data_IF_983737919114
#
_entry.id   IF_983737919114
#
_cell.length_a   1.000
_cell.length_b   1.000
_cell.length_c   1.000
_cell.angle_alpha   90.00
_cell.angle_beta   90.00
_cell.angle_gamma   90.00
#
_symmetry.space_group_name_H-M   'P 1'
#
loop_
_entity.id
_entity.type
_entity.pdbx_description
1 polymer ?
#
# COMPACT_ATOMS: atom_id res chain seq x y z
N UNK A 1 73.67 -12.70 -10.64
CA UNK A 1 73.62 -11.50 -11.80
C UNK A 1 72.26 -10.80 -11.90
N UNK A 2 72.06 -9.57 -11.56
CA UNK A 2 71.03 -8.64 -12.16
C UNK A 2 69.75 -9.12 -12.87
N UNK A 3 68.52 -8.78 -12.21
CA UNK A 3 67.55 -7.48 -12.50
C UNK A 3 66.57 -7.34 -12.24
N UNK A 4 65.66 -6.81 -12.19
CA UNK A 4 63.90 -6.28 -11.98
C UNK A 4 63.85 -5.27 -12.89
N UNK A 5 63.15 -5.58 -14.00
CA UNK A 5 62.30 -4.36 -14.09
C UNK A 5 60.83 -4.49 -15.18
N UNK A 6 59.65 -4.05 -14.77
CA UNK A 6 58.57 -4.07 -15.14
C UNK A 6 58.22 -3.33 -16.36
N UNK A 7 57.06 -3.77 -17.21
CA UNK A 7 56.28 -2.10 -17.64
C UNK A 7 54.64 -2.56 -17.87
N UNK A 8 53.97 -2.01 -17.30
CA UNK A 8 52.60 -1.45 -17.73
C UNK A 8 52.19 -1.54 -19.07
N UNK A 9 50.75 -2.09 -19.37
CA UNK A 9 50.15 -0.71 -20.40
C UNK A 9 48.53 -1.83 -20.78
N UNK A 10 47.77 -1.80 -20.61
CA UNK A 10 46.62 -0.71 -20.38
C UNK A 10 45.01 -1.32 -20.48
N UNK A 11 44.29 -1.14 -19.17
CA UNK A 11 43.12 -2.30 -19.54
C UNK A 11 42.22 -0.76 -19.44
N UNK A 12 41.46 -1.07 -20.30
CA UNK A 12 40.23 -0.17 -20.64
C UNK A 12 38.74 -0.17 -19.94
N UNK A 13 38.69 0.97 -18.80
CA UNK A 13 37.55 1.08 -17.83
C UNK A 13 36.83 1.82 -18.61
N UNK A 14 35.70 1.08 -19.07
CA UNK A 14 33.87 2.12 -19.16
C UNK A 14 33.71 2.89 -18.49
N UNK A 15 33.28 4.00 -18.37
CA UNK A 15 32.90 5.35 -17.39
C UNK A 15 31.86 4.78 -16.66
N UNK A 16 32.79 5.23 -15.69
CA UNK A 16 31.41 4.82 -14.54
C UNK A 16 30.93 6.22 -14.08
N UNK A 17 29.00 6.01 -13.91
CA UNK A 17 28.23 7.25 -13.71
C UNK A 17 28.51 7.18 -12.30
N UNK A 18 28.85 8.60 -12.43
CA UNK A 18 29.60 9.86 -11.28
C UNK A 18 28.06 9.83 -10.34
N UNK A 19 28.03 9.54 -9.11
CA UNK A 19 27.46 9.57 -7.86
C UNK A 19 27.38 11.35 -7.71
N UNK A 20 26.05 12.07 -7.84
CA UNK A 20 26.64 13.19 -7.28
C UNK A 20 26.86 13.39 -5.55
N UNK A 21 27.62 13.91 -5.81
CA UNK A 21 28.80 14.45 -4.40
C UNK A 21 28.24 16.07 -4.02
N UNK A 22 27.39 15.23 -2.75
CA UNK A 22 26.99 16.74 -2.07
C UNK A 22 27.95 17.38 -1.08
N UNK A 23 28.11 18.34 -2.05
CA UNK A 23 29.17 19.31 -1.28
C UNK A 23 28.61 20.10 0.01
N UNK A 24 28.97 20.04 0.95
CA UNK A 24 28.25 21.23 1.78
C UNK A 24 29.68 22.04 1.97
N UNK A 25 29.41 23.02 1.65
CA UNK A 25 29.76 24.45 1.41
C UNK A 25 29.81 25.61 2.54
N UNK A 26 29.17 25.71 3.59
CA UNK A 26 29.31 26.21 4.72
C UNK A 26 27.83 25.91 6.03
N UNK A 27 28.22 25.73 7.10
CA UNK A 27 27.64 25.70 8.29
C UNK A 27 27.31 27.16 8.75
N UNK A 28 26.45 28.33 8.52
CA UNK A 28 25.81 29.44 9.38
C UNK A 28 26.00 29.12 11.09
N UNK A 29 26.13 30.25 11.86
CA UNK A 29 26.35 30.18 13.18
C UNK A 29 25.16 29.98 13.92
N UNK A 30 23.76 29.75 13.11
CA UNK A 30 22.58 29.53 13.25
C UNK A 30 22.18 27.72 13.04
N UNK A 31 23.30 27.03 12.88
CA UNK A 31 23.18 25.24 12.27
C UNK A 31 22.07 25.09 11.05
N UNK A 32 21.89 26.17 9.99
CA UNK A 32 20.71 25.90 9.23
C UNK A 32 21.60 25.32 8.04
N UNK A 33 21.21 24.01 7.51
CA UNK A 33 22.12 23.94 6.50
C UNK A 33 21.57 24.43 4.87
N UNK A 34 22.37 25.14 4.09
CA UNK A 34 21.76 25.65 2.78
C UNK A 34 21.78 24.84 1.58
N UNK A 35 21.14 24.32 1.11
CA UNK A 35 21.21 23.89 -0.25
C UNK A 35 21.32 24.28 -1.27
N UNK A 36 21.80 24.44 -2.01
CA UNK A 36 22.27 24.81 -3.77
C UNK A 36 22.06 23.57 -4.70
N UNK A 37 20.98 23.65 -5.55
CA UNK A 37 20.97 22.54 -6.84
C UNK A 37 21.00 23.07 -8.11
N UNK A 38 21.85 23.09 -8.21
CA UNK A 38 22.14 23.68 -10.12
C UNK A 38 21.52 22.86 -10.96
N UNK A 39 20.52 23.35 -11.73
CA UNK A 39 19.90 22.43 -12.36
C UNK A 39 20.02 22.13 -13.88
N UNK A 40 21.06 21.82 -14.56
CA UNK A 40 20.50 21.33 -16.16
C UNK A 40 20.58 20.04 -16.56
N UNK A 41 19.68 19.25 -17.02
CA UNK A 41 19.26 19.91 -18.35
C UNK A 41 17.98 19.42 -18.92
N UNK A 42 16.97 20.42 -19.61
CA UNK A 42 15.52 19.63 -20.02
C UNK A 42 15.85 19.41 -21.23
N UNK A 43 15.84 18.04 -21.43
CA UNK A 43 15.91 17.06 -22.72
C UNK A 43 14.79 17.44 -23.25
N UNK A 44 14.38 18.21 -24.68
CA UNK A 44 13.48 18.63 -25.35
C UNK A 44 13.43 17.20 -26.55
N UNK A 45 12.89 16.00 -26.72
CA UNK A 45 12.68 15.58 -27.59
C UNK A 45 11.39 15.82 -28.65
N UNK A 46 11.67 15.85 -30.07
CA UNK A 46 10.91 16.33 -31.27
C UNK A 46 9.41 15.53 -31.12
N UNK A 47 8.25 16.17 -31.15
CA UNK A 47 7.30 15.63 -31.59
C UNK A 47 6.85 15.35 -32.81
N UNK A 48 7.23 13.84 -33.52
CA UNK A 48 6.86 14.09 -34.81
C UNK A 48 5.62 13.95 -35.28
N UNK A 49 4.76 14.66 -35.52
CA UNK A 49 3.63 15.13 -36.43
C UNK A 49 3.04 14.04 -37.46
N UNK A 50 2.06 12.99 -37.18
CA UNK A 50 1.93 12.57 -38.21
C UNK A 50 0.46 12.97 -39.10
N UNK A 51 0.61 13.52 -39.69
CA UNK A 51 -0.97 14.16 -40.73
C UNK A 51 -1.30 12.45 -41.40
N UNK A 52 -1.91 12.35 -40.78
CA UNK A 52 -3.33 11.58 -41.30
C UNK A 52 -4.42 12.78 -42.53
N UNK A 53 -4.44 11.89 -43.44
CA UNK A 53 -4.84 12.51 -44.56
C UNK A 53 -6.72 12.52 -44.38
N UNK A 54 -7.63 13.31 -44.20
CA UNK A 54 -9.39 13.23 -43.92
C UNK A 54 -9.20 12.15 -45.68
N UNK A 55 -10.37 11.05 -45.44
CA UNK A 55 -11.03 10.66 -46.38
C UNK A 55 -12.89 10.78 -45.62
N UNK A 56 -13.19 11.80 -46.52
CA UNK A 56 -14.85 12.16 -46.03
C UNK A 56 -15.59 10.91 -46.57
N UNK A 57 -16.31 9.64 -46.28
CA UNK A 57 -17.49 9.14 -46.34
C UNK A 57 -18.59 9.21 -45.25
N UNK A 58 -19.23 10.01 -46.04
CA UNK A 58 -20.59 10.06 -44.57
C UNK A 58 -21.81 8.82 -44.93
N UNK A 59 -22.43 7.76 -44.27
CA UNK A 59 -23.57 7.18 -43.98
C UNK A 59 -24.95 7.91 -43.57
N UNK A 60 -25.72 7.62 -44.42
CA UNK A 60 -27.11 7.97 -44.12
C UNK A 60 -27.90 7.98 -43.24
N UNK A 61 -28.38 9.14 -43.13
CA UNK A 61 -28.94 9.32 -42.06
C UNK A 61 -30.58 8.65 -41.95
N UNK A 62 -30.51 7.80 -41.37
CA UNK A 62 -31.63 6.83 -40.75
C UNK A 62 -32.24 8.05 -38.90
N UNK A 63 -33.23 8.56 -39.10
CA UNK A 63 -33.96 8.83 -37.98
C UNK A 63 -34.76 7.56 -36.94
N UNK A 64 -33.91 6.92 -35.99
CA UNK A 64 -35.27 6.32 -35.22
C UNK A 64 -34.82 6.64 -33.76
N UNK A 65 -35.80 7.70 -33.62
CA UNK A 65 -35.57 8.00 -31.98
C UNK A 65 -36.20 6.74 -31.00
N UNK A 66 -35.23 6.15 -30.43
CA UNK A 66 -35.19 5.83 -29.52
C UNK A 66 -34.30 6.71 -28.60
N UNK A 67 -35.31 7.97 -28.24
CA UNK A 67 -35.04 8.69 -26.98
C UNK A 67 -34.58 7.95 -25.68
N UNK A 68 -33.91 7.22 -25.49
CA UNK A 68 -33.31 6.93 -23.88
C UNK A 68 -33.15 8.36 -23.45
N UNK A 69 -33.48 8.26 -21.89
CA UNK A 69 -33.69 9.37 -21.51
C UNK A 69 -32.42 10.07 -21.45
N UNK A 70 -31.86 10.97 -21.66
CA UNK A 70 -30.56 11.67 -21.59
C UNK A 70 -30.09 11.95 -20.64
N UNK A 71 -29.77 11.20 -19.74
CA UNK A 71 -29.29 11.41 -18.15
C UNK A 71 -28.44 12.54 -18.21
N UNK A 72 -28.18 13.74 -17.14
CA UNK A 72 -27.27 14.53 -17.36
C UNK A 72 -25.99 14.21 -16.70
N UNK A 73 -24.93 14.35 -17.46
CA UNK A 73 -23.81 14.42 -17.00
C UNK A 73 -23.18 13.66 -15.94
N UNK A 74 -23.88 14.51 -15.04
CA UNK A 74 -23.73 14.78 -13.24
C UNK A 74 -24.79 13.50 -12.74
N UNK A 75 -25.63 13.06 -13.45
CA UNK A 75 -26.89 11.78 -13.07
C UNK A 75 -25.79 10.58 -13.08
N UNK A 76 -24.95 10.53 -14.42
CA UNK A 76 -24.18 9.01 -14.96
C UNK A 76 -22.85 9.40 -14.01
N UNK A 77 -22.32 10.49 -13.60
CA UNK A 77 -21.10 10.61 -12.71
C UNK A 77 -21.57 9.72 -11.23
N UNK A 78 -22.73 10.22 -10.87
CA UNK A 78 -23.05 9.81 -9.76
C UNK A 78 -23.73 8.39 -9.19
N UNK A 79 -23.74 7.90 -10.19
CA UNK A 79 -24.19 6.04 -10.72
C UNK A 79 -22.45 5.70 -10.55
N UNK A 80 -22.36 6.12 -11.66
CA UNK A 80 -20.95 5.43 -11.54
C UNK A 80 -19.77 5.31 -10.08
N UNK A 81 -20.16 6.51 -9.68
CA UNK A 81 -19.78 6.64 -8.37
C UNK A 81 -20.01 5.28 -7.21
N UNK A 82 -21.51 5.44 -7.38
CA UNK A 82 -22.17 4.27 -6.36
C UNK A 82 -21.65 3.00 -6.98
N UNK A 83 -21.97 2.97 -8.37
CA UNK A 83 -21.39 1.36 -8.62
C UNK A 83 -19.63 0.94 -8.16
N UNK A 84 -18.93 2.28 -8.30
CA UNK A 84 -17.29 1.86 -7.74
C UNK A 84 -17.43 1.94 -6.12
N UNK A 85 -18.38 1.95 -5.19
CA UNK A 85 -18.43 1.31 -4.06
C UNK A 85 -19.07 0.66 -3.68
N UNK A 86 -20.27 -0.22 -4.45
CA UNK A 86 -20.62 -1.17 -4.45
C UNK A 86 -19.71 -2.13 -4.50
N UNK A 87 -18.37 -2.26 -5.72
CA UNK A 87 -17.29 -2.78 -6.03
C UNK A 87 -16.76 -3.04 -5.33
N UNK A 88 -16.34 -2.45 -4.62
CA UNK A 88 -15.17 -2.38 -3.49
C UNK A 88 -15.00 -2.51 -2.06
N UNK A 89 -17.43 -2.29 -1.68
CA UNK A 89 -16.81 -2.83 -0.47
C UNK A 89 -17.46 -4.22 -0.89
N UNK A 90 -18.00 -5.13 -1.97
CA UNK A 90 -18.23 -6.50 -2.01
C UNK A 90 -16.41 -7.32 -1.99
N UNK A 91 -15.96 -6.64 -2.81
CA UNK A 91 -14.44 -7.20 -2.65
C UNK A 91 -13.53 -7.21 -1.15
N UNK A 92 -13.97 -6.24 -0.83
CA UNK A 92 -13.91 -5.56 0.63
C UNK A 92 -14.11 -6.31 1.57
N UNK A 93 -15.65 -6.82 1.77
CA UNK A 93 -16.04 -8.05 2.42
C UNK A 93 -15.46 -9.23 2.54
N UNK A 94 -15.22 -9.81 1.11
CA UNK A 94 -14.87 -10.96 1.07
C UNK A 94 -13.42 -10.91 1.69
N UNK A 95 -12.76 -10.11 1.56
CA UNK A 95 -11.21 -10.12 1.96
C UNK A 95 -11.21 -9.71 3.14
N UNK A 96 -12.22 -9.45 3.70
CA UNK A 96 -12.03 -8.80 5.32
C UNK A 96 -12.27 -10.15 5.92
N UNK A 97 -13.19 -10.97 5.34
CA UNK A 97 -13.86 -12.20 6.12
C UNK A 97 -12.70 -13.35 6.19
N UNK A 98 -11.95 -13.23 4.39
CA UNK A 98 -10.80 -14.06 4.77
C UNK A 98 -9.97 -13.91 5.91
N UNK A 99 -9.38 -12.44 5.79
CA UNK A 99 -8.49 -12.16 7.18
C UNK A 99 -8.76 -12.21 8.39
N UNK A 100 -10.00 -11.36 8.61
CA UNK A 100 -10.73 -11.28 10.30
C UNK A 100 -10.88 -12.81 10.64
N UNK A 101 -11.55 -13.64 9.76
CA UNK A 101 -12.41 -14.48 10.00
C UNK A 101 -14.12 -13.85 10.16
N UNK A 102 -14.60 -14.41 9.77
CA UNK A 102 -15.98 -14.29 9.55
C UNK A 102 -17.16 -13.99 10.23
N UNK A 103 -16.94 -14.84 11.65
CA UNK A 103 -17.40 -14.73 12.98
C UNK A 103 -17.72 -13.37 13.52
N UNK A 104 -15.93 -13.01 13.27
CA UNK A 104 -15.20 -11.51 13.80
C UNK A 104 -16.11 -10.65 13.33
N UNK A 105 -15.94 -10.59 11.46
CA UNK A 105 -16.75 -9.61 10.44
C UNK A 105 -18.30 -9.01 11.05
N UNK A 106 -19.09 -10.82 11.16
CA UNK A 106 -20.39 -10.36 11.55
C UNK A 106 -20.88 -9.81 12.69
N UNK A 107 -19.61 -10.00 13.61
CA UNK A 107 -20.26 -9.15 14.95
C UNK A 107 -19.67 -7.87 14.73
N UNK A 108 -18.66 -7.37 14.07
CA UNK A 108 -18.06 -6.10 14.36
C UNK A 108 -19.73 -5.62 13.25
N UNK A 109 -19.88 -5.51 11.99
CA UNK A 109 -21.24 -5.16 11.33
C UNK A 109 -22.50 -5.11 12.44
N UNK A 110 -22.52 -6.01 12.68
CA UNK A 110 -23.83 -5.72 13.39
C UNK A 110 -23.78 -5.39 14.78
N UNK A 111 -22.36 -4.76 15.20
CA UNK A 111 -22.36 -3.94 16.36
C UNK A 111 -22.58 -2.21 15.54
N UNK A 112 -22.11 -1.99 14.47
CA UNK A 112 -21.97 -1.19 13.80
C UNK A 112 -23.74 -0.29 13.04
N UNK A 113 -24.79 -0.41 13.55
CA UNK A 113 -26.17 -0.47 13.10
C UNK A 113 -26.45 0.92 12.75
N UNK A 114 -26.06 1.84 13.99
CA UNK A 114 -26.00 3.19 13.80
C UNK A 114 -26.14 4.11 12.55
N UNK A 115 -27.07 5.05 12.28
CA UNK A 115 -26.16 5.50 10.85
C UNK A 115 -25.22 6.39 11.64
N UNK A 116 -25.07 6.69 12.58
CA UNK A 116 -23.27 7.16 12.52
C UNK A 116 -22.25 6.22 12.43
N UNK A 117 -22.07 5.39 12.99
CA UNK A 117 -21.08 3.82 13.26
C UNK A 117 -20.88 3.36 11.58
N UNK A 118 -22.15 3.52 10.67
CA UNK A 118 -22.66 2.89 9.52
C UNK A 118 -21.58 3.48 8.50
N UNK A 119 -20.99 4.79 8.11
CA UNK A 119 -20.07 5.12 7.46
C UNK A 119 -18.92 4.75 7.38
N UNK A 120 -18.28 4.81 9.01
CA UNK A 120 -17.40 3.89 9.28
C UNK A 120 -16.53 3.09 8.57
N UNK A 121 -17.53 1.88 8.99
CA UNK A 121 -17.54 0.67 8.60
C UNK A 121 -17.84 0.40 7.08
N UNK A 122 -18.26 1.07 6.26
CA UNK A 122 -18.40 1.41 5.05
C UNK A 122 -16.71 1.33 4.64
N UNK A 123 -16.41 2.99 4.64
CA UNK A 123 -15.11 3.27 4.73
C UNK A 123 -14.04 2.17 4.33
N UNK A 124 -14.33 1.76 5.88
CA UNK A 124 -12.50 0.65 6.23
C UNK A 124 -13.34 -0.65 5.27
N UNK A 125 -14.03 -0.97 5.26
CA UNK A 125 -14.42 -1.98 4.18
C UNK A 125 -14.00 -1.77 2.58
N UNK A 126 -14.31 -0.46 2.34
CA UNK A 126 -14.16 -0.21 0.79
C UNK A 126 -12.69 0.20 0.69
N UNK A 127 -12.00 0.98 1.22
CA UNK A 127 -11.14 1.44 1.30
C UNK A 127 -9.77 1.09 1.57
N UNK A 128 -9.66 -0.12 3.10
CA UNK A 128 -8.73 -0.94 3.36
C UNK A 128 -8.87 -2.08 2.67
N UNK A 129 -9.62 -2.68 2.97
CA UNK A 129 -10.27 -4.23 2.34
C UNK A 129 -10.40 -4.16 1.08
N UNK A 130 -10.80 -3.80 0.60
CA UNK A 130 -11.99 -3.57 -1.06
C UNK A 130 -10.57 -2.63 -2.06
N UNK A 131 -10.01 -2.44 -1.58
CA UNK A 131 -8.67 -1.05 -1.94
C UNK A 131 -7.55 -1.74 -1.84
N UNK A 132 -6.87 -1.18 -0.90
CA UNK A 132 -5.68 -1.68 -0.89
C UNK A 132 -5.31 -3.17 -0.01
N UNK A 133 -5.58 -4.05 -0.09
CA UNK A 133 -5.83 -5.69 0.56
C UNK A 133 -5.76 -6.21 -0.88
N UNK A 134 -6.47 -5.97 -1.71
CA UNK A 134 -6.76 -6.74 -2.77
C UNK A 134 -5.91 -6.11 -4.01
N UNK A 135 -4.90 -5.43 -3.47
CA UNK A 135 -3.83 -4.91 -4.53
C UNK A 135 -2.63 -6.35 -4.36
N UNK A 136 -2.41 -6.28 -5.86
CA UNK A 136 -1.07 -7.19 -6.14
C UNK A 136 -0.14 -6.34 -5.49
N UNK A 137 0.84 -7.63 -5.70
CA UNK A 137 2.54 -6.60 -5.10
C UNK A 137 3.23 -7.61 -3.45
N UNK A 138 2.21 -7.34 -3.13
CA UNK A 138 2.73 -8.28 -1.37
C UNK A 138 1.28 -8.92 -0.97
N UNK A 139 1.58 -10.13 -0.99
CA UNK A 139 1.21 -11.26 -0.11
C UNK A 139 0.74 -10.97 0.88
N UNK A 140 -1.08 -11.43 0.91
CA UNK A 140 -1.62 -11.15 2.54
C UNK A 140 -0.70 -11.56 4.01
N UNK A 141 0.40 -12.47 4.18
CA UNK A 141 0.78 -13.00 5.06
C UNK A 141 2.01 -11.79 5.50
N UNK A 142 2.44 -10.66 4.47
CA UNK A 142 3.41 -9.93 4.61
C UNK A 142 2.42 -8.70 5.15
N UNK A 143 1.55 -8.25 4.31
CA UNK A 143 0.45 -7.54 4.59
C UNK A 143 0.02 -7.15 5.78
N UNK A 144 -0.28 -8.66 6.76
CA UNK A 144 -0.53 -8.80 7.78
C UNK A 144 0.55 -8.13 9.15
N UNK A 145 1.40 -9.13 8.91
CA UNK A 145 2.89 -8.78 9.57
C UNK A 145 3.47 -7.28 9.43
N UNK A 146 2.81 -6.55 8.30
CA UNK A 146 3.05 -5.12 8.67
C UNK A 146 2.02 -4.41 9.11
N UNK A 147 0.71 -4.87 9.30
CA UNK A 147 -0.40 -4.44 10.37
C UNK A 147 0.14 -4.38 11.46
N UNK A 148 0.73 -5.20 12.16
CA UNK A 148 1.22 -5.71 13.15
C UNK A 148 1.98 -5.15 13.61
N UNK A 149 3.22 -4.51 13.29
CA UNK A 149 4.31 -3.66 13.49
C UNK A 149 3.68 -1.81 13.61
N UNK A 150 3.00 -2.12 12.65
CA UNK A 150 2.04 -0.54 12.82
C UNK A 150 1.34 -0.24 13.94
N UNK A 151 0.49 -1.33 13.80
CA UNK A 151 -0.55 -1.51 15.07
C UNK A 151 -0.08 -1.48 16.66
N UNK A 152 0.98 -2.57 16.93
CA UNK A 152 2.01 -2.26 17.73
C UNK A 152 2.67 -0.77 18.52
N UNK A 153 3.28 -0.11 17.23
CA UNK A 153 3.79 1.42 16.97
C UNK A 153 3.03 2.33 17.62
N UNK A 154 1.61 2.11 16.83
CA UNK A 154 0.38 2.70 17.55
C UNK A 154 -0.35 2.76 18.36
N UNK A 155 0.40 1.59 19.37
CA UNK A 155 -1.05 0.88 20.57
C UNK A 155 -2.47 1.00 20.63
N UNK A 156 -2.83 -0.04 19.30
CA UNK A 156 -3.99 -0.08 19.04
C UNK A 156 -4.20 -1.42 19.06
N UNK A 157 -4.62 -1.48 20.41
CA UNK A 157 -4.21 -3.25 20.83
C UNK A 157 -5.64 -4.12 19.79
N UNK A 158 -6.93 -3.51 20.25
CA UNK A 158 -8.02 -4.02 19.39
C UNK A 158 -7.60 -4.60 18.46
N UNK A 159 -6.99 -3.90 17.70
CA UNK A 159 -6.69 -4.16 15.70
C UNK A 159 -5.69 -5.02 15.71
N UNK A 160 -4.59 -4.80 16.68
CA UNK A 160 -3.23 -5.68 16.86
C UNK A 160 -4.15 -7.21 17.00
N UNK A 161 -4.93 -7.55 17.80
CA UNK A 161 -5.11 -8.27 17.75
C UNK A 161 -6.11 -8.73 16.57
N UNK A 162 -6.71 -8.36 15.94
CA UNK A 162 -7.16 -8.78 14.62
C UNK A 162 -6.59 -9.10 13.43
N UNK A 163 -5.17 -8.20 13.38
CA UNK A 163 -4.04 -8.73 12.51
C UNK A 163 -3.11 -9.91 13.17
N UNK A 164 -3.00 -10.23 14.25
CA UNK A 164 -2.42 -11.30 14.62
C UNK A 164 -3.18 -12.33 14.23
N UNK A 165 -4.94 -12.27 14.67
CA UNK A 165 -5.50 -13.66 13.73
C UNK A 165 -4.99 -13.73 12.27
N UNK A 166 -5.32 -12.17 12.03
CA UNK A 166 -5.24 -12.62 10.41
C UNK A 166 -3.67 -12.71 9.84
N UNK A 167 -2.91 -12.88 10.47
CA UNK A 167 -1.40 -13.01 10.43
C UNK A 167 -1.89 -14.83 10.13
N UNK A 168 -2.16 -15.06 11.21
CA UNK A 168 -2.36 -17.11 11.62
C UNK A 168 -2.93 -17.53 10.33
N UNK A 169 -4.11 -16.89 9.87
CA UNK A 169 -5.22 -16.99 9.02
C UNK A 169 -4.21 -17.11 7.43
N UNK A 170 -3.78 -16.45 7.47
CA UNK A 170 -2.78 -15.71 6.40
C UNK A 170 -1.30 -16.84 6.15
N UNK A 171 -1.44 -17.63 7.12
CA UNK A 171 -0.05 -18.80 7.45
C UNK A 171 1.28 -18.24 7.85
N UNK A 172 1.34 -16.92 8.69
CA UNK A 172 2.55 -16.45 9.23
C UNK A 172 1.95 -17.82 10.92
N UNK A 173 3.55 -17.81 10.94
CA UNK A 173 4.08 -18.17 12.39
C UNK A 173 4.08 -17.66 13.36
N UNK A 174 3.83 -18.14 14.79
CA UNK A 174 3.98 -17.53 15.97
C UNK A 174 5.70 -16.91 15.99
N UNK A 175 6.44 -17.59 15.46
CA UNK A 175 7.80 -16.93 15.11
C UNK A 175 7.72 -15.75 14.95
N UNK A 176 7.23 -15.70 13.12
CA UNK A 176 7.29 -14.27 12.02
C UNK A 176 6.65 -13.21 13.11
N UNK A 177 5.46 -13.36 13.79
CA UNK A 177 4.56 -12.45 14.24
C UNK A 177 5.55 -11.95 15.52
N UNK A 178 6.41 -12.41 16.59
CA UNK A 178 6.73 -12.71 17.76
C UNK A 178 8.29 -11.66 17.12
N UNK A 179 8.77 -12.15 15.90
CA UNK A 179 9.98 -10.97 15.34
C UNK A 179 10.03 -9.79 15.22
N UNK A 180 8.57 -9.79 14.55
CA UNK A 180 7.73 -8.39 14.08
C UNK A 180 7.44 -7.25 15.19
N UNK A 181 7.23 -7.99 16.69
CA UNK A 181 6.96 -7.36 17.52
C UNK A 181 8.25 -6.93 18.16
N UNK A 182 9.30 -7.80 18.15
CA UNK A 182 10.23 -7.54 19.02
C UNK A 182 10.95 -6.24 17.75
N UNK A 183 10.97 -6.42 16.99
CA UNK A 183 11.42 -5.02 15.97
C UNK A 183 10.82 -3.98 15.81
N UNK A 184 9.30 -3.70 16.59
CA UNK A 184 8.59 -2.54 17.00
C UNK A 184 8.49 -2.28 17.80
N UNK A 185 9.47 -2.85 19.13
CA UNK A 185 9.55 -3.04 20.21
C UNK A 185 11.11 -1.79 20.41
N UNK A 186 12.37 -2.25 19.76
CA UNK A 186 13.15 -1.14 19.03
C UNK A 186 13.01 -0.08 19.11
N UNK A 187 12.25 -0.04 17.78
CA UNK A 187 11.80 1.13 16.60
C UNK A 187 11.05 2.24 17.59
N UNK A 188 10.20 1.28 18.11
CA UNK A 188 8.84 2.10 18.87
C UNK A 188 8.50 2.41 20.58
N UNK A 189 9.71 1.37 21.25
CA UNK A 189 10.20 1.88 22.90
C UNK A 189 9.36 0.50 23.18
N UNK A 190 10.21 0.06 23.82
CA UNK A 190 9.98 -1.15 24.88
C UNK A 190 8.39 -1.42 25.17
N UNK A 191 7.83 0.05 25.86
CA UNK A 191 5.80 0.08 26.24
C UNK A 191 5.35 -0.90 25.33
N UNK A 192 5.45 -0.31 23.88
CA UNK A 192 4.47 -0.60 22.71
C UNK A 192 4.82 -2.32 22.71
N UNK A 193 6.27 -2.92 22.77
CA UNK A 193 6.51 -3.66 22.50
C UNK A 193 6.00 -5.12 23.25
N UNK A 194 6.15 -4.88 24.45
CA UNK A 194 5.86 -5.11 25.71
C UNK A 194 4.02 -5.48 25.35
N UNK A 195 3.20 -4.54 25.48
CA UNK A 195 1.45 -4.44 25.76
C UNK A 195 1.37 -5.14 24.08
N UNK A 196 2.17 -5.01 22.37
CA UNK A 196 1.86 -5.59 21.54
C UNK A 196 2.15 -7.45 21.79
N UNK A 197 3.04 -7.59 23.03
CA UNK A 197 3.44 -9.19 23.07
C UNK A 197 2.38 -9.99 23.76
N UNK A 198 1.69 -9.05 24.93
CA UNK A 198 0.65 -9.67 25.38
C UNK A 198 -0.84 -9.99 24.33
N UNK A 199 -0.91 -9.44 23.91
CA UNK A 199 -1.99 -8.92 22.92
C UNK A 199 -2.10 -10.31 21.96
N UNK A 200 -0.65 -10.55 21.17
CA UNK A 200 -0.69 -10.94 20.32
C UNK A 200 -0.65 -12.43 20.92
N UNK A 201 0.15 -12.96 21.93
CA UNK A 201 0.13 -14.16 22.70
C UNK A 201 -1.43 -14.01 23.35
N UNK A 202 -2.19 -13.94 23.75
CA UNK A 202 -3.40 -14.20 24.14
C UNK A 202 -4.40 -14.40 22.94
N UNK A 203 -4.17 -13.40 22.13
CA UNK A 203 -5.16 -13.58 20.73
C UNK A 203 -4.83 -15.47 20.22
N UNK A 204 -3.03 -15.60 20.02
CA UNK A 204 -2.59 -16.78 19.51
C UNK A 204 -3.14 -17.79 20.17
N UNK A 205 -3.05 -18.18 21.83
CA UNK A 205 -3.54 -19.01 22.30
C UNK A 205 -5.17 -19.44 22.05
N UNK A 206 -6.35 -17.87 21.95
CA UNK A 206 -7.56 -17.84 22.01
C UNK A 206 -7.75 -18.69 20.14
N UNK A 207 -6.74 -17.92 19.41
CA UNK A 207 -6.60 -18.74 18.03
C UNK A 207 -6.45 -20.53 17.88
N UNK A 208 -5.41 -20.75 18.82
CA UNK A 208 -5.52 -22.40 18.97
C UNK A 208 -6.21 -22.93 19.52
N UNK A 209 -6.80 -22.55 20.30
CA UNK A 209 -7.86 -23.52 21.18
C UNK A 209 -8.68 -23.20 20.36
N UNK A 210 -9.41 -21.99 19.54
CA UNK A 210 -10.63 -22.41 18.45
C UNK A 210 -10.18 -23.45 16.66
N UNK A 211 -9.06 -23.60 16.80
CA UNK A 211 -8.64 -24.60 15.76
C UNK A 211 -8.01 -25.90 16.14
N UNK A 212 -8.22 -25.87 17.17
CA UNK A 212 -7.33 -27.75 17.63
C UNK A 212 -6.27 -27.69 17.61
N UNK A 213 -5.19 -26.80 17.80
CA UNK A 213 -3.54 -26.87 17.88
C UNK A 213 -3.00 -26.67 19.68
#
# INVERSE_FOLDING_TARGET
MKGTSGKLQRTSILPSARTPHIIITTVNHQGICIYSSESSSISTLPITTHQHQHQHQHPPNSNHSSKSPIMSSSSQNAERIKEAHSTLYDAGLEMRNKVAGKEYVDTALSNATSDFARPMQELATEAAWGSIWTRPGLDLKTRSLLNIAMLCALNRGPELAVHTRGALNNGASEVEIREVILQAAVYAGMPAGMEGTKIAEKTIKEWKEKNGE
#
